data_IF_749288137192
#
_entry.id   IF_749288137192
#
_cell.length_a   1.000
_cell.length_b   1.000
_cell.length_c   1.000
_cell.angle_alpha   90.00
_cell.angle_beta   90.00
_cell.angle_gamma   90.00
#
_symmetry.space_group_name_H-M   'P 1'
#
loop_
_entity.id
_entity.type
_entity.pdbx_description
1 polymer ?
#
# COMPACT_ATOMS: atom_id res chain seq x y z
N UNK A 1 -83.71 23.72 44.66
CA UNK A 1 -83.30 23.28 43.17
C UNK A 1 -82.04 24.71 43.34
N UNK A 2 -80.61 24.51 43.68
CA UNK A 2 -79.62 25.45 43.76
C UNK A 2 -79.09 25.12 41.85
N UNK A 3 -77.77 25.76 41.52
CA UNK A 3 -76.77 26.65 42.35
C UNK A 3 -76.09 27.02 41.08
N UNK A 4 -75.40 28.49 41.04
CA UNK A 4 -74.38 28.78 41.46
C UNK A 4 -73.43 28.96 40.20
N UNK A 5 -72.13 29.78 40.60
CA UNK A 5 -71.69 30.38 39.27
C UNK A 5 -70.01 29.55 39.48
N UNK A 6 -69.34 30.30 38.31
CA UNK A 6 -67.67 30.12 37.96
C UNK A 6 -67.04 29.68 36.98
N UNK A 7 -66.02 29.55 36.45
CA UNK A 7 -65.23 30.69 36.26
C UNK A 7 -64.28 31.23 35.62
N UNK A 8 -63.33 32.48 35.16
CA UNK A 8 -62.33 33.04 34.23
C UNK A 8 -61.35 33.21 34.74
N UNK A 9 -59.91 32.82 33.86
CA UNK A 9 -59.62 32.48 32.82
C UNK A 9 -58.33 31.58 33.47
N UNK A 10 -57.23 31.39 32.21
CA UNK A 10 -56.19 32.47 31.85
C UNK A 10 -55.88 32.50 30.30
N UNK A 11 -55.88 33.77 30.31
CA UNK A 11 -54.56 33.81 28.63
C UNK A 11 -53.53 33.46 28.84
N UNK A 12 -52.89 32.81 27.90
CA UNK A 12 -51.14 32.35 27.96
C UNK A 12 -50.54 33.65 27.50
N UNK A 13 -49.69 34.53 28.32
CA UNK A 13 -48.43 35.04 28.02
C UNK A 13 -47.21 34.14 27.68
N UNK A 14 -46.16 34.36 26.79
CA UNK A 14 -45.23 33.53 26.23
C UNK A 14 -44.15 34.77 27.55
N UNK A 15 -43.68 34.04 28.45
CA UNK A 15 -42.53 34.95 29.27
C UNK A 15 -41.18 33.90 29.46
N UNK A 16 -39.92 33.26 28.94
CA UNK A 16 -38.82 33.00 29.04
C UNK A 16 -38.81 32.83 30.63
N UNK A 17 -38.20 31.84 30.91
CA UNK A 17 -36.71 31.42 31.12
C UNK A 17 -36.35 29.96 30.97
N UNK A 18 -35.46 29.45 30.05
CA UNK A 18 -34.70 28.49 29.90
C UNK A 18 -33.14 28.87 29.37
N UNK A 19 -32.19 29.32 31.30
CA UNK A 19 -31.36 29.20 30.75
C UNK A 19 -30.54 28.21 31.09
N UNK A 20 -30.17 27.83 29.48
CA UNK A 20 -29.32 26.18 29.01
C UNK A 20 -27.98 26.69 29.71
N UNK A 21 -27.93 25.97 30.65
CA UNK A 21 -26.45 25.96 30.99
C UNK A 21 -25.70 25.19 30.09
N UNK A 22 -24.22 25.49 29.52
CA UNK A 22 -23.06 24.66 28.75
C UNK A 22 -23.39 23.35 28.54
N UNK A 23 -24.03 22.96 28.33
CA UNK A 23 -24.00 21.20 28.06
C UNK A 23 -23.07 20.74 27.28
N UNK A 24 -21.89 20.49 28.20
CA UNK A 24 -20.99 19.64 27.98
C UNK A 24 -21.61 18.14 27.41
N UNK A 25 -21.72 17.59 26.56
CA UNK A 25 -22.14 16.47 25.80
C UNK A 25 -21.36 15.05 25.97
N UNK A 26 -20.95 14.81 26.94
CA UNK A 26 -19.90 13.74 26.96
C UNK A 26 -19.86 12.72 25.60
N UNK A 27 -18.90 12.63 24.61
CA UNK A 27 -19.49 11.89 23.82
C UNK A 27 -18.78 10.60 23.23
N UNK A 28 -19.15 9.81 24.35
CA UNK A 28 -19.29 8.37 24.31
C UNK A 28 -19.91 7.61 23.53
N UNK A 29 -20.14 7.82 22.15
CA UNK A 29 -20.25 7.12 20.99
C UNK A 29 -19.46 7.28 19.62
N UNK A 30 -19.07 6.46 19.18
CA UNK A 30 -18.18 5.91 18.38
C UNK A 30 -19.18 6.36 16.70
N UNK A 31 -18.75 7.91 16.61
CA UNK A 31 -19.68 8.65 15.64
C UNK A 31 -18.78 8.46 14.15
N UNK A 32 -19.90 7.48 13.31
CA UNK A 32 -19.35 7.40 11.86
C UNK A 32 -19.82 8.89 11.51
N UNK A 33 -18.81 9.15 10.26
CA UNK A 33 -19.00 10.47 9.59
C UNK A 33 -19.73 10.12 8.09
N UNK A 34 -20.99 10.82 8.58
CA UNK A 34 -22.08 10.62 7.59
C UNK A 34 -22.21 9.13 6.56
N UNK A 35 -22.44 8.27 7.49
CA UNK A 35 -22.48 6.72 6.65
C UNK A 35 -21.25 6.30 5.78
N UNK A 36 -20.20 7.02 5.49
CA UNK A 36 -19.43 6.55 5.52
C UNK A 36 -17.84 5.18 6.59
N UNK A 37 -17.82 4.10 6.03
CA UNK A 37 -17.37 3.01 6.49
C UNK A 37 -15.42 3.26 6.52
N UNK A 38 -14.76 2.57 7.80
CA UNK A 38 -13.51 3.08 7.78
C UNK A 38 -12.92 4.60 8.06
N UNK A 39 -14.28 5.99 8.58
CA UNK A 39 -13.57 6.87 9.14
C UNK A 39 -14.25 7.51 10.54
N UNK A 40 -13.84 7.88 11.11
CA UNK A 40 -13.95 8.34 12.65
C UNK A 40 -13.36 9.52 13.03
N UNK A 41 -14.13 10.24 14.01
CA UNK A 41 -13.87 11.43 14.76
C UNK A 41 -14.39 11.45 15.94
N UNK A 42 -13.41 11.97 16.24
CA UNK A 42 -13.38 11.73 18.33
C UNK A 42 -12.82 12.88 18.72
N UNK A 43 -13.00 12.98 19.68
CA UNK A 43 -12.92 14.18 20.51
C UNK A 43 -14.08 14.83 21.16
N UNK A 44 -14.30 16.55 22.09
CA UNK A 44 -15.08 16.86 22.15
C UNK A 44 -15.38 18.19 21.49
N UNK A 45 -16.56 18.49 20.94
CA UNK A 45 -17.13 19.72 20.17
C UNK A 45 -18.25 20.39 21.24
N UNK A 46 -17.90 21.84 20.94
CA UNK A 46 -18.43 22.66 21.80
C UNK A 46 -19.68 22.69 20.48
N UNK A 47 -20.92 23.21 20.87
CA UNK A 47 -22.34 23.72 20.26
C UNK A 47 -23.26 25.01 20.96
N UNK A 48 -23.46 25.97 20.00
CA UNK A 48 -23.96 26.99 20.71
C UNK A 48 -24.82 27.66 19.56
N UNK A 49 -26.36 26.83 19.83
CA UNK A 49 -26.86 27.02 18.06
C UNK A 49 -28.69 27.41 18.96
N UNK A 50 -29.06 28.40 18.48
CA UNK A 50 -30.32 28.52 18.58
C UNK A 50 -31.33 27.76 17.06
N UNK A 51 -32.11 26.74 17.49
CA UNK A 51 -32.86 26.43 16.56
C UNK A 51 -34.34 26.80 16.49
N UNK A 52 -34.78 27.68 15.29
CA UNK A 52 -36.43 28.46 14.94
C UNK A 52 -36.29 27.87 13.28
N UNK A 53 -37.93 28.59 12.91
CA UNK A 53 -38.39 27.69 11.81
C UNK A 53 -39.18 26.67 11.57
N UNK A 54 -39.32 25.63 10.61
CA UNK A 54 -39.99 24.85 10.39
C UNK A 54 -39.22 23.76 10.12
N UNK A 55 -39.87 22.34 10.41
CA UNK A 55 -38.86 21.18 9.95
C UNK A 55 -38.38 20.64 9.13
N UNK A 56 -38.69 21.52 7.97
CA UNK A 56 -38.71 21.57 6.43
C UNK A 56 -37.75 22.26 6.10
N UNK A 57 -37.56 23.17 7.25
CA UNK A 57 -36.59 24.76 6.69
C UNK A 57 -36.20 25.25 7.99
N UNK A 58 -35.03 24.62 8.84
CA UNK A 58 -34.79 25.38 10.32
C UNK A 58 -33.93 25.88 9.94
N UNK A 59 -33.83 27.10 10.72
CA UNK A 59 -33.11 28.46 10.80
C UNK A 59 -32.35 27.63 12.11
N UNK A 60 -31.19 27.68 12.26
CA UNK A 60 -29.96 27.57 12.87
C UNK A 60 -29.10 29.00 13.03
N UNK A 61 -28.46 29.40 14.11
CA UNK A 61 -28.10 30.71 14.28
C UNK A 61 -27.07 30.11 15.83
N UNK A 62 -25.23 30.05 15.44
CA UNK A 62 -24.69 29.32 16.70
C UNK A 62 -23.27 29.93 16.03
N UNK A 63 -22.64 28.93 16.98
CA UNK A 63 -21.17 28.42 16.93
C UNK A 63 -20.88 27.57 17.10
N UNK A 64 -20.06 27.10 16.05
CA UNK A 64 -19.28 25.39 16.68
C UNK A 64 -17.80 25.72 16.88
N UNK A 65 -17.41 24.92 18.07
CA UNK A 65 -16.13 24.99 18.63
C UNK A 65 -15.46 23.42 18.53
N UNK A 66 -14.46 22.90 18.23
CA UNK A 66 -13.96 21.86 18.87
C UNK A 66 -12.20 22.41 18.87
N UNK A 67 -11.98 21.67 19.68
CA UNK A 67 -10.11 21.54 20.26
C UNK A 67 -9.74 19.79 21.09
N UNK A 68 -8.82 19.73 19.79
CA UNK A 68 -8.08 18.35 20.64
C UNK A 68 -9.05 17.02 19.95
N UNK A 69 -9.93 17.59 18.47
CA UNK A 69 -10.23 16.52 17.70
C UNK A 69 -9.43 15.46 17.12
N UNK A 70 -9.43 14.49 17.10
CA UNK A 70 -8.71 13.23 16.19
C UNK A 70 -9.46 12.71 15.27
N UNK A 71 -8.94 12.93 14.09
CA UNK A 71 -9.85 11.96 12.57
C UNK A 71 -8.86 10.99 12.12
N UNK A 72 -9.54 9.47 12.56
CA UNK A 72 -8.83 8.14 12.07
C UNK A 72 -9.65 8.05 10.76
N UNK A 73 -8.88 7.59 9.82
CA UNK A 73 -9.12 6.83 8.42
C UNK A 73 -8.51 5.17 8.70
N UNK A 74 -9.19 4.09 8.84
CA UNK A 74 -8.89 3.13 9.04
C UNK A 74 -8.08 2.38 7.20
N UNK A 75 -8.68 2.68 6.60
CA UNK A 75 -8.54 2.58 4.67
C UNK A 75 -6.93 2.99 4.89
N UNK A 76 -6.96 3.72 5.17
CA UNK A 76 -5.58 4.53 4.50
C UNK A 76 -4.09 4.37 5.62
N UNK A 77 -4.86 4.89 6.89
CA UNK A 77 -4.11 4.86 8.10
C UNK A 77 -3.97 6.13 8.41
N UNK A 78 -4.78 6.94 7.76
CA UNK A 78 -4.97 8.65 7.83
C UNK A 78 -4.95 9.31 9.15
N UNK A 79 -3.95 9.75 9.95
CA UNK A 79 -4.87 10.15 11.23
C UNK A 79 -3.89 11.88 11.34
N UNK A 80 -5.15 12.39 12.14
CA UNK A 80 -4.68 14.09 12.02
C UNK A 80 -5.36 14.61 13.47
N UNK A 81 -4.57 14.85 14.00
CA UNK A 81 -4.64 15.06 15.63
C UNK A 81 -4.47 16.59 16.00
N UNK A 82 -5.04 16.74 17.04
CA UNK A 82 -5.29 18.30 17.15
C UNK A 82 -5.90 18.83 16.62
N UNK A 83 -6.67 18.34 15.74
CA UNK A 83 -7.59 18.94 15.51
C UNK A 83 -8.75 19.88 15.86
N UNK A 84 -8.31 21.34 15.51
CA UNK A 84 -9.33 22.24 16.04
C UNK A 84 -10.19 22.63 14.96
N UNK A 85 -11.30 23.43 15.37
CA UNK A 85 -12.34 24.11 14.32
C UNK A 85 -13.16 24.96 15.11
N UNK A 86 -13.29 25.96 13.96
CA UNK A 86 -13.83 27.07 14.59
C UNK A 86 -14.86 27.47 13.47
N UNK A 87 -16.62 27.29 13.63
CA UNK A 87 -17.39 27.86 12.33
C UNK A 87 -18.71 28.49 13.09
N UNK A 88 -19.80 29.12 12.12
CA UNK A 88 -20.77 29.71 12.53
C UNK A 88 -21.96 28.98 12.33
N UNK A 89 -23.24 28.86 12.27
CA UNK A 89 -24.58 28.57 11.90
C UNK A 89 -25.24 29.73 11.46
N UNK A 90 -25.57 29.94 10.08
CA UNK A 90 -26.17 30.84 9.89
C UNK A 90 -27.56 30.93 8.94
N UNK A 91 -28.38 30.67 9.01
CA UNK A 91 -29.80 29.89 9.08
C UNK A 91 -29.43 28.28 8.84
N UNK A 92 -29.26 27.80 7.16
CA UNK A 92 -29.43 26.62 6.66
C UNK A 92 -27.37 26.22 6.81
N UNK A 93 -27.00 27.53 6.59
CA UNK A 93 -25.50 27.86 6.17
C UNK A 93 -24.45 27.29 7.51
N UNK A 94 -23.60 26.27 7.23
CA UNK A 94 -22.28 26.18 8.32
C UNK A 94 -21.44 27.07 7.91
N UNK A 95 -20.73 27.97 8.76
CA UNK A 95 -19.68 28.43 8.02
C UNK A 95 -18.25 28.07 8.91
N UNK A 96 -17.38 27.03 7.97
CA UNK A 96 -16.17 27.32 9.12
C UNK A 96 -14.62 28.19 8.72
N UNK A 97 -15.16 28.85 9.30
CA UNK A 97 -13.92 30.02 9.35
C UNK A 97 -12.59 29.59 9.77
N UNK A 98 -12.21 28.44 10.01
CA UNK A 98 -11.03 27.61 9.73
C UNK A 98 -11.08 26.64 10.74
N UNK A 99 -10.58 25.17 10.14
CA UNK A 99 -9.89 23.60 10.59
C UNK A 99 -8.45 24.16 10.42
N UNK A 100 -7.61 23.46 11.66
CA UNK A 100 -6.38 23.49 11.57
C UNK A 100 -6.04 21.67 12.83
N UNK A 101 -4.72 20.88 11.94
CA UNK A 101 -4.29 19.91 12.86
C UNK A 101 -3.14 19.61 12.25
N UNK A 102 -2.60 18.36 12.84
CA UNK A 102 -1.18 17.61 12.51
C UNK A 102 -2.10 16.39 12.28
N UNK A 103 -0.98 16.28 11.11
CA UNK A 103 -0.80 15.13 10.19
C UNK A 103 0.31 14.32 9.82
N UNK A 104 0.62 13.66 10.98
CA UNK A 104 2.29 13.10 11.35
C UNK A 104 2.94 14.44 12.06
N UNK A 105 4.40 14.39 10.95
CA UNK A 105 4.97 15.47 11.55
C UNK A 105 4.52 17.03 9.95
N UNK A 106 3.37 16.85 9.66
CA UNK A 106 2.76 17.57 8.89
C UNK A 106 1.96 18.53 9.60
N UNK A 107 0.94 19.82 8.57
CA UNK A 107 -0.40 20.43 9.01
C UNK A 107 -1.10 19.67 7.65
N UNK A 108 -2.29 19.89 8.23
CA UNK A 108 -3.59 20.34 7.40
C UNK A 108 -4.35 21.57 7.79
N UNK A 109 -4.86 22.43 7.29
CA UNK A 109 -5.39 23.51 7.19
C UNK A 109 -6.79 23.46 6.18
N UNK A 110 -7.88 24.40 6.21
CA UNK A 110 -8.50 25.09 5.46
C UNK A 110 -9.97 25.78 6.46
N UNK A 111 -10.64 26.12 5.33
CA UNK A 111 -11.77 27.12 5.53
C UNK A 111 -12.80 26.63 4.56
N UNK A 112 -14.48 27.03 4.52
CA UNK A 112 -14.86 26.98 3.93
C UNK A 112 -16.61 26.81 4.69
N UNK A 113 -17.31 26.19 3.79
CA UNK A 113 -18.92 26.32 3.86
C UNK A 113 -19.93 24.87 3.45
N UNK A 114 -20.86 24.66 4.23
CA UNK A 114 -21.80 23.57 3.87
C UNK A 114 -23.22 24.17 3.82
N UNK A 115 -23.86 23.72 3.33
CA UNK A 115 -25.43 24.39 3.83
C UNK A 115 -26.09 22.87 4.04
N UNK A 116 -27.14 22.90 5.18
CA UNK A 116 -27.52 21.64 5.19
C UNK A 116 -29.09 21.21 4.25
N UNK A 117 -29.20 22.54 3.41
CA UNK A 117 -30.28 22.07 2.72
C UNK A 117 -30.27 20.84 1.85
N UNK A 118 -30.81 19.48 2.49
CA UNK A 118 -31.62 18.32 1.48
C UNK A 118 -31.79 18.65 0.08
N UNK A 119 -32.66 19.95 -0.01
CA UNK A 119 -33.47 20.25 -1.35
C UNK A 119 -32.15 20.55 -2.05
N UNK A 120 -31.37 20.82 -1.99
CA UNK A 120 -30.15 22.12 -2.64
C UNK A 120 -29.31 20.78 -2.77
N UNK A 121 -29.36 19.45 -2.31
CA UNK A 121 -28.64 18.47 -2.08
C UNK A 121 -27.08 18.78 -1.30
N UNK A 122 -27.02 19.44 -0.42
CA UNK A 122 -26.33 19.78 0.50
C UNK A 122 -24.79 20.48 -0.43
N UNK A 123 -24.96 21.41 -1.09
CA UNK A 123 -24.38 22.74 -1.13
C UNK A 123 -22.95 23.08 -0.32
N UNK A 124 -21.88 22.96 -0.87
CA UNK A 124 -20.81 23.11 0.20
C UNK A 124 -19.42 23.07 -1.12
N UNK A 125 -18.27 24.01 -0.02
CA UNK A 125 -17.50 24.26 -0.68
C UNK A 125 -15.97 24.67 0.53
N UNK A 126 -14.83 23.93 0.03
CA UNK A 126 -13.87 23.38 1.28
C UNK A 126 -12.60 23.63 0.70
N UNK A 127 -11.81 24.61 1.22
CA UNK A 127 -10.48 24.90 0.44
C UNK A 127 -9.43 24.08 2.09
N UNK A 128 -8.86 23.33 1.22
CA UNK A 128 -7.71 22.32 2.69
C UNK A 128 -6.56 22.84 1.79
N UNK A 129 -5.74 23.16 2.75
CA UNK A 129 -3.88 23.11 2.73
C UNK A 129 -3.03 21.99 3.35
N UNK A 130 -2.43 21.55 2.51
CA UNK A 130 -1.42 20.33 3.13
C UNK A 130 0.16 20.99 2.93
N UNK A 131 0.73 20.83 4.49
CA UNK A 131 1.68 21.07 4.05
C UNK A 131 2.52 19.68 4.84
N UNK A 132 3.55 18.94 4.11
CA UNK A 132 3.93 17.71 4.58
C UNK A 132 2.86 16.78 5.35
N UNK A 133 1.99 16.53 4.99
CA UNK A 133 0.89 16.31 5.55
C UNK A 133 1.16 14.35 5.54
N UNK A 134 0.83 13.76 6.59
CA UNK A 134 1.07 12.27 6.42
C UNK A 134 0.04 11.66 6.37
N UNK A 135 -0.79 11.72 5.03
CA UNK A 135 -2.41 11.27 4.61
C UNK A 135 -2.13 9.84 4.32
N UNK A 136 -0.99 8.84 3.58
CA UNK A 136 -0.78 8.05 4.07
C UNK A 136 -0.38 6.53 5.05
N UNK A 137 -0.71 5.99 5.60
CA UNK A 137 0.37 5.31 6.48
C UNK A 137 -0.04 3.36 6.71
N UNK A 138 0.43 2.21 5.61
CA UNK A 138 0.37 1.26 6.10
C UNK A 138 1.12 0.65 5.43
N UNK A 139 1.55 -0.37 5.41
CA UNK A 139 2.88 -1.49 5.71
C UNK A 139 2.50 -1.35 3.81
N UNK A 140 1.96 -0.93 3.28
CA UNK A 140 1.72 -1.17 1.72
C UNK A 140 2.03 0.49 0.87
N UNK A 141 1.55 1.32 1.96
CA UNK A 141 1.68 2.93 0.88
C UNK A 141 1.96 3.76 2.63
N UNK A 142 3.14 3.91 2.55
CA UNK A 142 3.54 5.60 3.25
C UNK A 142 3.64 6.92 2.39
N UNK A 143 3.05 7.53 2.68
CA UNK A 143 2.91 8.96 2.24
C UNK A 143 2.61 10.49 2.41
N UNK A 144 3.37 11.37 2.33
CA UNK A 144 3.33 12.87 2.89
C UNK A 144 3.30 13.55 1.58
N UNK A 145 1.81 14.88 2.04
CA UNK A 145 1.73 15.27 0.78
C UNK A 145 1.21 16.94 1.08
N UNK A 146 1.73 17.80 0.10
CA UNK A 146 1.95 19.30 -0.14
C UNK A 146 1.25 20.10 -1.15
N UNK A 147 0.60 21.24 -0.89
CA UNK A 147 -0.65 21.36 -2.11
C UNK A 147 -1.59 21.61 -1.51
N UNK A 148 -2.86 22.08 -2.63
CA UNK A 148 -4.47 22.26 -1.80
C UNK A 148 -5.38 21.31 -2.80
N UNK A 149 -6.57 21.50 -1.56
CA UNK A 149 -7.62 20.79 -2.71
C UNK A 149 -8.64 21.43 -2.15
N UNK A 150 -9.33 21.38 -3.39
CA UNK A 150 -11.19 22.42 -3.48
C UNK A 150 -11.84 21.11 -3.47
N UNK A 151 -12.60 21.16 -2.42
CA UNK A 151 -13.79 20.24 -2.59
C UNK A 151 -14.88 20.97 -3.26
N UNK A 152 -16.32 20.81 -3.66
CA UNK A 152 -17.27 21.66 -4.17
C UNK A 152 -18.35 21.15 -4.50
N UNK A 153 -19.36 21.26 -4.10
CA UNK A 153 -20.94 20.55 -4.40
C UNK A 153 -21.70 21.89 -4.65
N UNK A 154 -22.09 21.98 -6.17
CA UNK A 154 -23.43 22.75 -6.43
C UNK A 154 -24.60 22.18 -7.27
N UNK A 155 -25.50 22.71 -7.33
CA UNK A 155 -26.43 21.43 -8.16
C UNK A 155 -26.45 21.93 -9.60
N UNK A 156 -25.40 23.62 -10.30
CA UNK A 156 -24.88 23.60 -11.27
C UNK A 156 -23.69 22.02 -12.02
N UNK A 157 -22.69 22.16 -10.93
CA UNK A 157 -21.67 21.59 -10.89
C UNK A 157 -21.53 20.22 -11.08
N UNK A 158 -22.37 19.93 -9.61
CA UNK A 158 -22.17 18.55 -8.95
C UNK A 158 -20.68 18.74 -8.29
N UNK A 159 -20.73 17.53 -7.77
CA UNK A 159 -19.78 16.80 -6.31
C UNK A 159 -18.25 16.78 -7.03
N UNK A 160 -17.07 18.18 -6.88
CA UNK A 160 -15.65 17.64 -7.39
C UNK A 160 -14.90 17.72 -6.41
N UNK A 161 -14.00 17.34 -6.66
CA UNK A 161 -12.39 17.12 -5.70
C UNK A 161 -11.49 17.65 -6.56
N UNK A 162 -10.67 18.96 -6.80
CA UNK A 162 -10.02 19.20 -7.81
C UNK A 162 -8.75 19.63 -6.76
N UNK A 163 -7.52 19.65 -7.39
CA UNK A 163 -5.68 20.09 -6.70
C UNK A 163 -5.00 19.87 -7.48
N UNK A 164 -3.93 20.81 -6.71
CA UNK A 164 -2.37 20.62 -7.19
C UNK A 164 -1.43 19.78 -5.96
N UNK A 165 -1.32 18.56 -5.91
CA UNK A 165 -0.55 17.96 -4.62
C UNK A 165 1.10 17.90 -5.20
N UNK A 166 1.90 17.95 -4.11
CA UNK A 166 2.91 17.63 -4.24
C UNK A 166 3.33 16.10 -3.64
N UNK A 167 4.38 15.38 -3.57
CA UNK A 167 4.41 14.10 -2.54
C UNK A 167 5.72 14.37 -2.29
N UNK A 168 5.92 14.80 -1.53
CA UNK A 168 7.62 14.86 -0.73
C UNK A 168 8.42 13.44 -0.83
N UNK A 169 7.30 12.60 -0.09
CA UNK A 169 8.24 11.56 0.07
C UNK A 169 6.72 10.65 -0.29
N UNK A 170 7.28 9.10 -1.17
CA UNK A 170 6.12 8.15 -1.15
C UNK A 170 6.93 6.64 -1.05
N UNK A 171 6.30 6.01 -0.53
CA UNK A 171 7.07 4.83 -0.12
C UNK A 171 5.45 3.62 -0.81
N UNK A 172 6.14 2.74 -1.70
CA UNK A 172 5.29 1.84 -1.97
C UNK A 172 5.91 0.24 -1.87
N UNK A 173 5.09 -0.60 -0.86
CA UNK A 173 5.79 -1.86 -0.72
C UNK A 173 4.92 -2.91 -1.48
N UNK A 174 5.36 -3.44 -2.70
CA UNK A 174 4.87 -4.89 -3.46
C UNK A 174 4.94 -5.97 -2.60
N UNK A 175 3.89 -5.94 -1.68
CA UNK A 175 3.19 -7.11 -0.82
C UNK A 175 3.21 -8.14 -1.32
N UNK A 176 3.79 -9.07 -1.61
CA UNK A 176 3.05 -10.68 -1.90
C UNK A 176 1.51 -11.09 -1.25
N UNK A 177 0.51 -11.03 -1.66
CA UNK A 177 -0.22 -11.70 -1.25
C UNK A 177 0.20 -13.40 -1.85
N UNK A 178 0.90 -13.45 -0.88
CA UNK A 178 1.39 -15.19 -0.88
C UNK A 178 -0.84 -15.77 0.01
N UNK A 179 -0.58 -17.09 -0.42
CA UNK A 179 -1.96 -17.17 0.51
C UNK A 179 -1.47 -17.35 2.58
N UNK A 180 -1.90 -16.62 3.23
CA UNK A 180 -2.15 -16.70 4.15
C UNK A 180 -3.30 -16.83 3.72
N UNK A 181 -4.26 -17.62 3.45
CA UNK A 181 -5.21 -18.11 4.34
C UNK A 181 -4.94 -17.92 5.99
N UNK A 182 -5.57 -17.18 6.44
CA UNK A 182 -5.38 -16.90 7.92
C UNK A 182 -5.76 -18.03 8.27
N UNK A 183 -4.94 -18.92 8.60
CA UNK A 183 -5.63 -19.99 10.08
C UNK A 183 -6.25 -19.13 11.11
N UNK A 184 -7.89 -19.01 10.62
CA UNK A 184 -8.57 -18.73 11.32
C UNK A 184 -8.53 -18.95 12.78
N UNK A 185 -8.40 -18.54 13.46
CA UNK A 185 -8.10 -18.97 14.87
C UNK A 185 -9.39 -19.09 15.39
N UNK A 186 -10.09 -20.26 15.64
CA UNK A 186 -11.44 -20.99 15.55
C UNK A 186 -10.67 -20.98 17.13
N UNK A 187 -11.36 -19.72 18.05
CA UNK A 187 -11.12 -19.81 19.42
C UNK A 187 -11.15 -18.28 20.06
N UNK A 188 -10.78 -17.61 18.89
CA UNK A 188 -10.67 -15.81 19.25
C UNK A 188 -11.60 -15.41 19.16
N UNK A 189 -13.26 -15.49 20.71
CA UNK A 189 -14.38 -15.09 20.82
C UNK A 189 -14.10 -13.34 20.59
N UNK A 190 -14.25 -12.64 19.31
CA UNK A 190 -14.45 -11.57 18.68
C UNK A 190 -15.92 -11.14 18.93
N UNK A 191 -15.95 -10.42 19.91
CA UNK A 191 -18.08 -10.23 19.38
C UNK A 191 -18.40 -10.13 18.71
N UNK A 192 -19.37 -10.70 18.02
CA UNK A 192 -19.68 -11.27 16.77
C UNK A 192 -20.20 -9.53 15.69
N UNK A 193 -19.10 -9.57 15.07
CA UNK A 193 -19.48 -8.30 13.85
C UNK A 193 -20.43 -9.54 12.86
N UNK A 194 -21.98 -9.06 13.08
CA UNK A 194 -22.67 -9.79 11.91
C UNK A 194 -21.59 -8.97 10.61
N UNK A 195 -21.36 -9.37 9.95
CA UNK A 195 -21.65 -8.82 8.14
C UNK A 195 -22.58 -8.87 7.98
N UNK A 196 -23.40 -7.49 8.71
CA UNK A 196 -24.54 -7.13 8.05
C UNK A 196 -23.64 -7.11 6.37
N UNK A 197 -24.26 -8.30 5.46
CA UNK A 197 -24.21 -7.82 4.10
C UNK A 197 -24.83 -6.21 4.09
N UNK A 198 -24.33 -5.17 3.47
CA UNK A 198 -24.72 -3.58 3.66
C UNK A 198 -25.21 -3.80 2.15
N UNK A 199 -26.73 -4.45 2.47
CA UNK A 199 -27.62 -4.12 1.74
C UNK A 199 -28.00 -2.77 1.69
N UNK A 200 -27.87 -2.25 0.26
CA UNK A 200 -27.59 -1.02 -0.13
C UNK A 200 -29.05 0.12 -0.41
N UNK A 201 -29.46 0.03 1.04
CA UNK A 201 -30.32 1.08 1.66
C UNK A 201 -30.09 2.52 0.98
N UNK A 202 -30.72 2.76 0.02
CA UNK A 202 -30.74 3.82 -0.37
C UNK A 202 -31.12 5.23 0.06
N UNK A 203 -30.81 6.63 -0.05
CA UNK A 203 -31.41 7.34 0.66
C UNK A 203 -30.48 8.44 1.47
N UNK A 204 -29.29 8.49 1.44
CA UNK A 204 -28.94 9.35 2.19
C UNK A 204 -28.63 10.65 0.69
N UNK A 205 -28.54 11.56 1.32
CA UNK A 205 -29.07 12.91 0.65
C UNK A 205 -27.38 13.04 0.01
N UNK A 206 -26.47 12.95 0.52
CA UNK A 206 -25.14 13.37 0.38
C UNK A 206 -24.32 12.96 -0.72
N UNK A 207 -23.59 13.38 -1.97
CA UNK A 207 -22.93 13.10 -2.96
C UNK A 207 -22.05 11.80 -2.60
N UNK A 208 -22.43 10.47 -3.29
CA UNK A 208 -21.90 9.43 -3.36
C UNK A 208 -20.44 9.24 -4.16
N UNK A 209 -20.78 10.30 -5.14
CA UNK A 209 -19.73 10.09 -6.28
C UNK A 209 -19.52 11.44 -6.25
N UNK A 210 -17.95 11.56 -6.46
CA UNK A 210 -17.57 12.83 -6.93
C UNK A 210 -16.62 12.93 -7.75
N UNK A 211 -16.35 13.61 -8.83
CA UNK A 211 -15.31 14.03 -10.08
C UNK A 211 -14.27 14.78 -9.68
N UNK A 212 -13.20 13.62 -10.17
CA UNK A 212 -11.79 13.85 -9.83
C UNK A 212 -11.18 15.15 -10.80
N UNK A 213 -10.01 16.28 -10.60
CA UNK A 213 -9.51 16.48 -11.26
C UNK A 213 -8.29 17.20 -10.45
N UNK A 214 -7.46 16.02 -9.91
CA UNK A 214 -6.70 16.19 -9.14
C UNK A 214 -4.96 16.08 -10.18
N UNK A 215 -4.25 17.10 -9.94
CA UNK A 215 -2.91 17.13 -10.49
C UNK A 215 -1.80 16.43 -9.36
N UNK A 216 -0.98 15.52 -9.51
CA UNK A 216 -0.28 15.18 -8.38
C UNK A 216 1.48 14.87 -9.10
N UNK A 217 2.44 15.38 -8.38
CA UNK A 217 3.58 15.52 -8.79
C UNK A 217 4.82 15.28 -7.99
N UNK A 218 5.90 14.03 -8.02
CA UNK A 218 6.68 14.22 -6.73
C UNK A 218 8.32 14.16 -8.32
N UNK A 219 9.17 15.47 -7.39
CA UNK A 219 10.05 15.32 -8.54
C UNK A 219 11.37 14.22 -8.47
N UNK A 220 11.21 13.35 -6.86
CA UNK A 220 12.16 12.29 -6.71
C UNK A 220 11.11 11.39 -5.35
N UNK A 221 12.21 11.20 -4.67
CA UNK A 221 11.44 10.37 -3.31
C UNK A 221 10.48 9.30 -3.57
N UNK A 222 9.79 8.91 -4.81
CA UNK A 222 9.00 7.89 -4.82
C UNK A 222 9.90 6.52 -4.69
N UNK A 223 9.74 5.97 -3.65
CA UNK A 223 10.36 4.67 -3.67
C UNK A 223 9.27 3.28 -3.86
N UNK A 224 9.48 2.34 -4.50
CA UNK A 224 8.74 1.41 -5.02
C UNK A 224 10.41 0.05 -4.55
N UNK A 225 9.42 -0.38 -3.74
CA UNK A 225 9.79 -1.99 -3.35
C UNK A 225 9.64 -3.25 -3.04
N UNK A 226 10.23 -4.35 -3.25
CA UNK A 226 9.30 -5.36 -2.90
C UNK A 226 9.50 -6.37 -4.05
N UNK A 227 9.11 -7.67 -4.38
CA UNK A 227 9.66 -8.76 -4.94
C UNK A 227 11.04 -8.92 -5.74
N UNK A 228 11.82 -8.38 -5.08
CA UNK A 228 13.25 -7.83 -5.74
C UNK A 228 13.58 -6.33 -6.42
N UNK A 229 12.65 -5.47 -6.52
CA UNK A 229 13.12 -4.27 -6.62
C UNK A 229 13.31 -3.94 -5.58
N UNK A 230 14.30 -2.71 -5.73
CA UNK A 230 14.26 -1.01 -5.15
C UNK A 230 14.58 -0.29 -6.14
N UNK A 231 13.96 0.83 -6.20
CA UNK A 231 13.77 1.73 -6.71
C UNK A 231 13.35 3.09 -6.52
N UNK A 232 13.59 4.41 -6.94
CA UNK A 232 13.40 5.52 -6.88
C UNK A 232 13.08 6.00 -7.94
N UNK A 233 11.88 6.59 -8.57
CA UNK A 233 11.11 7.11 -9.25
C UNK A 233 10.74 8.72 -9.08
N UNK A 234 10.56 9.63 -10.21
CA UNK A 234 9.83 10.43 -9.98
C UNK A 234 8.32 10.44 -10.94
N UNK A 235 7.61 11.38 -10.53
CA UNK A 235 6.39 11.12 -11.46
C UNK A 235 5.20 12.48 -11.50
N UNK A 236 4.76 12.06 -12.88
CA UNK A 236 3.73 13.59 -13.02
C UNK A 236 2.27 13.22 -13.75
N UNK A 237 1.43 12.90 -12.95
CA UNK A 237 0.42 12.29 -12.72
C UNK A 237 -1.05 13.03 -12.66
N UNK A 238 -1.90 12.95 -13.64
CA UNK A 238 -3.21 13.73 -13.63
C UNK A 238 -4.88 12.59 -13.09
N UNK A 239 -5.16 12.81 -12.06
CA UNK A 239 -6.29 11.81 -11.73
C UNK A 239 -7.81 12.75 -11.89
N UNK A 240 -8.49 12.17 -13.13
CA UNK A 240 -9.35 12.47 -13.60
C UNK A 240 -11.08 11.60 -13.17
N UNK A 241 -11.77 11.20 -13.96
CA UNK A 241 -12.81 10.79 -13.60
C UNK A 241 -13.55 10.72 -12.59
N UNK A 242 -14.15 9.82 -11.61
CA UNK A 242 -14.87 10.07 -10.09
C UNK A 242 -14.10 9.27 -9.33
N UNK A 243 -14.89 8.74 -7.89
CA UNK A 243 -14.35 8.28 -6.75
C UNK A 243 -14.50 6.74 -7.08
N UNK A 244 -15.62 6.54 -7.80
CA UNK A 244 -15.84 4.88 -8.49
C UNK A 244 -15.07 4.57 -9.49
N UNK A 245 -14.34 5.74 -10.56
CA UNK A 245 -13.81 4.94 -11.94
C UNK A 245 -12.63 6.16 -11.84
N UNK A 246 -12.21 6.15 -11.07
CA UNK A 246 -10.24 7.11 -11.15
C UNK A 246 -9.71 6.71 -12.36
N UNK A 247 -9.22 7.78 -13.34
CA UNK A 247 -8.73 7.58 -14.57
C UNK A 247 -7.30 8.72 -14.29
N UNK A 248 -5.98 7.74 -14.15
CA UNK A 248 -4.97 8.00 -14.02
C UNK A 248 -4.95 8.13 -15.60
N UNK A 249 -4.34 9.22 -16.09
CA UNK A 249 -2.87 9.82 -16.89
C UNK A 249 -1.86 10.33 -16.57
N UNK A 250 -0.77 10.36 -17.18
CA UNK A 250 0.55 10.83 -16.66
C UNK A 250 2.04 9.78 -17.02
N UNK A 251 2.70 10.04 -16.62
CA UNK A 251 3.93 9.40 -16.73
C UNK A 251 5.11 8.89 -15.06
N UNK A 252 5.63 7.73 -14.71
CA UNK A 252 6.69 7.53 -14.07
C UNK A 252 7.76 7.43 -14.54
N UNK A 253 9.18 8.11 -14.04
CA UNK A 253 10.05 7.76 -14.47
C UNK A 253 11.48 7.58 -13.30
N UNK A 254 11.78 6.19 -14.16
CA UNK A 254 13.01 5.87 -12.74
C UNK A 254 13.92 7.01 -12.55
N UNK A 255 14.20 7.01 -11.65
CA UNK A 255 15.72 7.90 -11.12
C UNK A 255 17.17 7.08 -11.15
N UNK A 256 16.68 5.91 -10.69
CA UNK A 256 17.72 4.82 -10.43
C UNK A 256 16.92 3.63 -9.20
N UNK A 257 17.58 2.53 -9.54
CA UNK A 257 17.45 1.08 -8.59
C UNK A 257 18.10 0.13 -9.16
N UNK A 258 17.59 -0.92 -8.36
CA UNK A 258 17.94 -2.39 -9.10
C UNK A 258 16.94 -3.22 -8.61
N UNK A 259 16.84 -4.46 -9.54
CA UNK A 259 15.91 -6.06 -9.91
C UNK A 259 16.95 -6.53 -8.98
N UNK A 260 16.82 -7.30 -7.94
CA UNK A 260 17.21 -8.71 -7.49
C UNK A 260 16.90 -9.92 -7.83
N UNK A 261 17.44 -10.64 -8.35
CA UNK A 261 16.84 -11.94 -8.88
C UNK A 261 17.74 -12.95 -8.21
N UNK A 262 17.33 -14.27 -8.32
CA UNK A 262 18.48 -15.62 -7.77
C UNK A 262 19.87 -14.89 -7.55
N UNK A 263 20.03 -13.34 -6.19
CA UNK A 263 20.87 -13.45 -5.63
C UNK A 263 21.97 -12.72 -6.69
N UNK A 264 21.13 -11.90 -7.67
CA UNK A 264 21.92 -11.15 -8.59
C UNK A 264 21.36 -9.79 -8.59
N UNK A 265 22.04 -8.65 -8.51
CA UNK A 265 21.79 -7.62 -9.23
C UNK A 265 21.92 -6.80 -10.25
N UNK A 266 20.11 -6.43 -10.81
CA UNK A 266 20.72 -6.18 -12.26
C UNK A 266 20.40 -4.58 -11.98
N UNK A 267 21.13 -3.38 -12.41
CA UNK A 267 20.89 -2.00 -12.30
C UNK A 267 19.57 -1.28 -13.00
N UNK A 268 18.99 -0.72 -12.98
CA UNK A 268 17.46 0.17 -13.53
C UNK A 268 18.42 1.16 -14.62
N UNK A 269 18.73 0.84 -15.72
CA UNK A 269 19.50 2.27 -16.70
C UNK A 269 18.38 3.13 -16.97
N UNK A 270 17.17 2.25 -17.51
CA UNK A 270 16.40 3.07 -17.94
C UNK A 270 14.79 2.52 -17.56
N UNK A 271 13.38 3.70 -16.81
CA UNK A 271 12.34 2.57 -16.72
C UNK A 271 11.46 4.13 -16.58
N UNK A 272 10.68 3.52 -17.48
CA UNK A 272 8.78 4.17 -17.98
C UNK A 272 7.87 3.62 -17.25
N UNK A 273 7.05 4.24 -16.74
CA UNK A 273 5.41 3.68 -16.61
C UNK A 273 4.45 4.71 -16.95
N UNK A 274 4.05 4.63 -17.78
CA UNK A 274 3.36 5.22 -18.24
C UNK A 274 1.66 5.12 -18.07
N UNK A 275 0.51 5.92 -17.41
CA UNK A 275 -0.94 5.73 -17.70
C UNK A 275 -1.64 6.72 -18.38
N UNK A 276 -1.96 5.61 -19.27
CA UNK A 276 -3.25 6.27 -20.83
C UNK A 276 -4.25 6.69 -20.83
N UNK A 277 -4.83 7.12 -19.48
CA UNK A 277 -6.51 7.32 -18.72
C UNK A 277 -7.18 5.89 -18.54
N UNK A 278 -6.65 4.70 -18.37
CA UNK A 278 -6.98 3.93 -18.04
C UNK A 278 -7.10 2.95 -16.62
N UNK A 279 -7.59 2.11 -16.34
CA UNK A 279 -6.76 1.46 -15.26
C UNK A 279 -5.84 1.68 -14.30
N UNK A 280 -5.66 2.54 -13.02
CA UNK A 280 -4.56 2.40 -12.62
C UNK A 280 -3.69 1.22 -12.43
N UNK A 281 -4.04 -0.31 -12.30
CA UNK A 281 -3.80 -1.43 -12.04
C UNK A 281 -3.02 -1.79 -14.02
N UNK A 282 -2.91 -1.05 -14.69
CA UNK A 282 -2.59 -1.85 -15.99
C UNK A 282 -1.87 -0.60 -16.79
N UNK A 283 -0.91 0.17 -16.04
CA UNK A 283 0.34 0.80 -17.12
C UNK A 283 0.70 0.27 -18.28
N UNK A 284 1.52 0.95 -19.00
CA UNK A 284 2.60 0.48 -19.66
C UNK A 284 3.66 0.68 -19.45
N UNK A 285 4.40 -0.30 -19.14
CA UNK A 285 6.01 -0.33 -18.91
C UNK A 285 6.31 -0.58 -19.96
N UNK A 286 7.97 0.27 -19.91
CA UNK A 286 8.90 0.37 -20.54
C UNK A 286 10.59 0.48 -19.45
N UNK A 287 10.86 -0.86 -19.70
CA UNK A 287 12.55 -0.89 -18.52
C UNK A 287 13.32 -1.65 -18.81
N UNK A 288 14.49 -1.11 -19.04
CA UNK A 288 15.52 -1.84 -19.32
C UNK A 288 16.42 -1.44 -18.11
N UNK A 289 17.54 -3.00 -17.80
CA UNK A 289 18.11 -2.87 -16.50
C UNK A 289 19.35 -3.89 -16.97
N UNK A 290 20.35 -3.89 -16.02
CA UNK A 290 21.85 -4.41 -17.15
C UNK A 290 22.14 -5.25 -15.80
N UNK A 291 23.28 -6.40 -16.14
CA UNK A 291 23.54 -6.91 -14.92
C UNK A 291 24.93 -7.66 -15.71
N UNK A 292 25.95 -7.62 -14.77
CA UNK A 292 27.31 -8.22 -15.32
C UNK A 292 27.76 -9.22 -14.51
N UNK A 293 28.27 -10.07 -15.39
CA UNK A 293 28.54 -12.22 -14.88
C UNK A 293 29.77 -12.01 -15.47
N UNK A 294 30.62 -12.23 -14.91
CA UNK A 294 32.30 -12.45 -15.29
C UNK A 294 32.45 -11.63 -16.80
N UNK A 295 32.71 -12.22 -17.75
CA UNK A 295 32.73 -11.38 -18.98
C UNK A 295 31.87 -11.37 -19.92
N UNK A 296 30.30 -11.08 -19.48
CA UNK A 296 28.98 -11.06 -20.25
C UNK A 296 27.87 -9.85 -19.54
N UNK A 297 27.99 -8.57 -20.17
CA UNK A 297 26.86 -7.65 -19.85
C UNK A 297 25.57 -8.82 -19.79
N UNK A 298 24.45 -8.98 -19.27
CA UNK A 298 23.54 -9.05 -19.53
C UNK A 298 22.16 -7.99 -19.60
N UNK A 299 21.41 -8.09 -20.45
CA UNK A 299 20.76 -7.08 -20.59
C UNK A 299 18.26 -7.32 -20.46
N UNK A 300 18.47 -6.43 -19.63
CA UNK A 300 16.92 -7.13 -19.39
C UNK A 300 16.08 -6.35 -20.07
N UNK A 301 15.03 -6.14 -20.90
CA UNK A 301 14.23 -5.15 -21.55
C UNK A 301 12.57 -5.70 -21.03
N UNK A 302 11.77 -5.16 -20.02
CA UNK A 302 10.62 -5.50 -20.11
C UNK A 302 9.82 -4.42 -20.93
N UNK A 303 8.71 -4.97 -21.54
CA UNK A 303 8.00 -4.00 -22.31
C UNK A 303 5.82 -4.38 -21.99
N UNK A 304 5.29 -3.64 -22.76
CA UNK A 304 4.00 -3.79 -22.64
C UNK A 304 3.02 -3.50 -21.31
N UNK A 305 1.86 -3.67 -21.49
CA UNK A 305 1.07 -3.44 -20.06
C UNK A 305 1.62 -4.49 -18.82
N UNK A 306 1.61 -3.73 -17.70
CA UNK A 306 1.90 -4.74 -16.36
C UNK A 306 1.08 -5.87 -16.73
N UNK A 307 -0.27 -6.16 -17.04
CA UNK A 307 -0.56 -7.49 -16.82
C UNK A 307 -0.57 -8.05 -17.76
N UNK A 308 0.34 -7.85 -18.84
CA UNK A 308 0.94 -8.59 -19.94
C UNK A 308 2.22 -8.17 -20.18
N UNK A 309 3.38 -8.18 -19.97
CA UNK A 309 4.45 -7.92 -20.17
C UNK A 309 4.96 -8.68 -20.89
N UNK A 310 5.97 -8.13 -21.88
CA UNK A 310 6.62 -8.77 -22.90
C UNK A 310 8.24 -9.06 -21.80
N UNK A 311 8.75 -10.16 -21.97
CA UNK A 311 10.11 -9.93 -21.28
C UNK A 311 11.47 -10.36 -22.09
N UNK A 312 12.23 -9.52 -22.69
CA UNK A 312 13.23 -9.99 -23.47
C UNK A 312 14.86 -10.02 -23.08
N UNK A 313 15.61 -10.57 -23.05
CA UNK A 313 17.23 -11.33 -22.61
C UNK A 313 17.76 -10.66 -23.59
N UNK A 314 18.92 -10.17 -23.33
CA UNK A 314 20.07 -9.80 -24.63
C UNK A 314 21.64 -9.64 -23.83
N UNK A 315 22.78 -9.61 -24.38
CA UNK A 315 23.85 -9.67 -24.00
C UNK A 315 24.92 -8.53 -25.10
N UNK A 316 25.90 -8.41 -24.18
CA UNK A 316 26.83 -7.84 -24.65
C UNK A 316 28.45 -8.92 -23.99
N UNK A 317 29.11 -9.42 -25.05
CA UNK A 317 29.19 -9.91 -26.14
C UNK A 317 27.84 -10.53 -26.26
N UNK A 318 27.27 -10.47 -27.70
CA UNK A 318 25.42 -11.02 -28.13
C UNK A 318 25.68 -12.63 -28.12
N UNK A 319 25.38 -12.82 -27.11
CA UNK A 319 24.68 -14.84 -27.20
C UNK A 319 23.22 -14.83 -27.00
N UNK A 320 23.19 -16.11 -27.78
CA UNK A 320 21.51 -16.88 -27.77
C UNK A 320 20.89 -16.04 -26.43
N UNK A 321 19.17 -16.05 -26.09
CA UNK A 321 18.68 -15.52 -25.36
C UNK A 321 18.94 -16.77 -23.83
N UNK A 322 18.84 -18.16 -24.18
CA UNK A 322 18.88 -19.21 -23.26
C UNK A 322 20.07 -19.32 -22.45
N UNK A 323 21.22 -18.55 -23.19
CA UNK A 323 22.89 -18.63 -22.59
C UNK A 323 23.09 -17.48 -22.04
N UNK A 324 22.13 -16.23 -22.14
CA UNK A 324 22.55 -14.84 -21.52
C UNK A 324 21.45 -15.53 -19.85
N UNK A 325 20.16 -16.07 -20.02
CA UNK A 325 19.66 -16.37 -19.05
C UNK A 325 20.47 -17.27 -18.18
N UNK A 326 20.66 -18.75 -18.58
CA UNK A 326 21.67 -19.44 -17.56
C UNK A 326 22.91 -18.57 -17.29
N UNK A 327 23.59 -17.74 -17.73
CA UNK A 327 24.68 -17.19 -17.40
C UNK A 327 24.24 -16.04 -16.38
N UNK A 328 23.50 -15.57 -16.35
CA UNK A 328 22.60 -14.56 -16.00
C UNK A 328 21.88 -15.12 -14.69
N UNK A 329 21.43 -16.12 -14.61
CA UNK A 329 20.80 -16.53 -13.35
C UNK A 329 21.76 -18.13 -12.30
N UNK A 330 22.63 -18.59 -13.39
CA UNK A 330 23.72 -19.68 -12.93
C UNK A 330 24.99 -19.21 -12.64
N UNK A 331 25.21 -18.66 -13.76
CA UNK A 331 26.78 -17.87 -13.73
C UNK A 331 27.85 -18.94 -14.49
N UNK A 332 26.69 -19.91 -15.18
CA UNK A 332 27.52 -20.82 -16.18
C UNK A 332 27.08 -21.10 -17.49
N UNK A 333 27.57 -21.25 -18.51
CA UNK A 333 26.53 -21.67 -19.74
C UNK A 333 25.34 -23.01 -19.53
N UNK A 334 24.38 -22.74 -20.48
CA UNK A 334 23.44 -24.14 -20.76
C UNK A 334 24.35 -24.96 -20.99
N UNK A 335 24.79 -25.22 -21.89
CA UNK A 335 26.04 -26.55 -22.07
C UNK A 335 25.85 -27.36 -20.93
N UNK A 336 26.73 -26.51 -19.54
CA UNK A 336 27.40 -26.98 -18.49
C UNK A 336 26.32 -27.18 -17.11
N UNK A 337 25.04 -26.50 -17.51
CA UNK A 337 24.03 -27.04 -16.17
C UNK A 337 23.52 -28.54 -16.17
N UNK A 338 23.56 -28.97 -15.01
CA UNK A 338 23.09 -30.04 -14.95
C UNK A 338 21.48 -30.50 -15.46
N UNK A 339 20.85 -31.22 -15.47
CA UNK A 339 19.95 -31.62 -15.51
C UNK A 339 18.88 -31.22 -14.47
N UNK A 340 19.24 -30.98 -13.43
CA UNK A 340 18.19 -30.61 -12.55
C UNK A 340 18.17 -28.62 -11.94
N UNK A 341 19.30 -28.34 -13.13
CA UNK A 341 19.22 -26.83 -13.32
C UNK A 341 19.05 -26.34 -14.12
N UNK A 342 18.50 -27.25 -15.40
CA UNK A 342 18.19 -26.88 -16.75
C UNK A 342 15.98 -27.10 -15.73
N UNK A 343 15.99 -27.61 -15.34
CA UNK A 343 14.31 -27.43 -14.97
C UNK A 343 14.37 -26.36 -13.76
N UNK A 344 15.27 -25.57 -13.55
CA UNK A 344 15.22 -24.53 -12.71
C UNK A 344 14.74 -23.42 -13.19
N UNK A 345 15.87 -23.45 -14.57
CA UNK A 345 15.97 -22.54 -15.50
C UNK A 345 14.67 -22.37 -16.14
N UNK A 346 14.04 -23.27 -16.69
CA UNK A 346 12.70 -23.65 -17.54
C UNK A 346 11.21 -22.94 -16.42
N UNK A 347 11.35 -22.97 -14.71
CA UNK A 347 10.58 -22.69 -13.99
C UNK A 347 10.56 -21.47 -13.66
N UNK A 348 12.07 -20.87 -13.35
CA UNK A 348 12.36 -19.39 -13.60
C UNK A 348 11.32 -18.42 -14.98
N UNK A 349 12.07 -19.32 -16.06
CA UNK A 349 11.31 -18.67 -17.42
C UNK A 349 9.62 -18.52 -17.20
N UNK A 350 9.07 -19.53 -16.86
CA UNK A 350 7.39 -19.39 -16.21
C UNK A 350 6.91 -18.82 -15.38
N UNK A 351 7.73 -18.49 -14.11
CA UNK A 351 7.37 -17.71 -13.60
C UNK A 351 7.77 -15.88 -13.55
N UNK A 352 8.70 -15.84 -14.55
CA UNK A 352 8.84 -14.37 -15.24
C UNK A 352 7.87 -14.15 -15.81
N UNK A 353 7.16 -15.06 -17.28
CA UNK A 353 6.24 -14.69 -18.10
C UNK A 353 4.47 -15.24 -17.31
N UNK A 354 4.61 -15.10 -16.26
CA UNK A 354 3.22 -14.89 -15.52
C UNK A 354 2.15 -16.23 -15.64
N UNK A 355 3.26 -17.36 -15.40
CA UNK A 355 2.67 -18.58 -15.66
C UNK A 355 2.06 -18.26 -14.06
N UNK A 356 0.89 -19.04 -13.36
CA UNK A 356 0.36 -19.20 -12.41
C UNK A 356 1.03 -20.09 -11.67
N UNK A 357 1.72 -19.55 -10.05
CA UNK A 357 2.80 -20.50 -9.31
C UNK A 357 2.10 -21.86 -8.45
N UNK A 358 1.59 -22.73 -9.95
CA UNK A 358 1.46 -24.29 -9.29
C UNK A 358 2.08 -24.67 -8.94
N UNK A 359 3.58 -24.88 -9.34
CA UNK A 359 4.76 -25.67 -9.16
C UNK A 359 6.00 -25.07 -8.45
N UNK A 360 6.20 -24.24 -7.65
CA UNK A 360 6.80 -23.76 -7.26
C UNK A 360 7.04 -24.32 -5.89
N UNK A 361 6.86 -25.87 -5.12
CA UNK A 361 6.57 -26.18 -4.04
C UNK A 361 8.17 -25.55 -3.08
N UNK A 362 8.80 -25.43 -3.60
CA UNK A 362 10.34 -25.62 -2.90
C UNK A 362 10.71 -24.18 -2.67
N UNK A 363 10.00 -23.08 -3.37
CA UNK A 363 9.93 -21.49 -3.43
C UNK A 363 9.21 -21.65 -2.08
N UNK A 364 7.95 -22.05 -1.83
CA UNK A 364 6.63 -22.15 -0.75
C UNK A 364 7.01 -22.76 0.64
N UNK A 365 8.24 -23.30 0.65
CA UNK A 365 8.42 -24.37 1.66
C UNK A 365 9.37 -23.29 2.41
N UNK A 366 10.41 -22.79 1.16
CA UNK A 366 11.72 -22.00 1.53
C UNK A 366 11.44 -20.77 2.14
N UNK A 367 10.10 -20.37 2.06
CA UNK A 367 9.52 -19.14 2.63
C UNK A 367 8.73 -19.29 3.88
N UNK A 368 8.02 -20.60 4.01
CA UNK A 368 7.44 -21.12 5.11
C UNK A 368 8.90 -21.18 6.33
N UNK A 369 9.84 -21.87 6.42
CA UNK A 369 11.08 -22.36 6.83
C UNK A 369 11.98 -21.27 7.22
N UNK A 370 12.46 -20.49 6.31
CA UNK A 370 13.34 -19.49 6.67
C UNK A 370 15.06 -20.17 6.58
N UNK A 371 14.85 -21.13 5.53
CA UNK A 371 16.08 -21.61 4.89
C UNK A 371 16.24 -20.42 3.60
N UNK A 372 17.40 -20.70 3.20
CA UNK A 372 18.24 -19.70 2.31
C UNK A 372 18.14 -19.95 0.90
N UNK A 373 18.74 -21.43 0.92
CA UNK A 373 18.49 -22.04 -0.25
C UNK A 373 18.23 -23.88 -0.24
N UNK A 374 17.30 -24.52 -0.94
CA UNK A 374 16.82 -25.59 -0.94
C UNK A 374 16.42 -25.88 -2.51
N UNK A 375 17.41 -27.05 -2.74
CA UNK A 375 17.61 -27.23 -3.74
C UNK A 375 17.84 -29.09 -4.41
N UNK A 376 17.30 -29.41 -5.40
CA UNK A 376 17.61 -30.87 -5.80
C UNK A 376 19.62 -31.30 -6.11
N UNK A 377 20.42 -32.23 -5.52
CA UNK A 377 21.26 -32.35 -5.99
C UNK A 377 21.16 -33.43 -6.96
N UNK A 378 22.00 -33.57 -7.88
CA UNK A 378 21.94 -34.68 -8.72
C UNK A 378 22.74 -36.18 -8.26
N UNK A 379 22.48 -37.51 -8.46
CA UNK A 379 23.05 -38.53 -7.55
C UNK A 379 24.47 -38.65 -8.14
N UNK A 380 25.22 -38.72 -7.12
CA UNK A 380 26.86 -39.25 -7.79
C UNK A 380 27.30 -40.37 -6.89
N UNK A 381 27.42 -41.48 -7.84
CA UNK A 381 27.89 -42.98 -7.91
C UNK A 381 29.27 -42.86 -7.18
N UNK A 382 30.44 -42.21 -7.01
CA UNK A 382 31.21 -42.30 -6.34
C UNK A 382 30.99 -41.84 -5.25
N UNK A 383 30.65 -41.34 -4.43
CA UNK A 383 30.02 -41.25 -2.76
C UNK A 383 28.54 -42.29 -2.38
N UNK A 384 28.08 -42.98 -3.75
CA UNK A 384 27.45 -43.79 -3.13
C UNK A 384 26.14 -43.03 -2.87
N UNK A 385 25.69 -41.35 -3.52
CA UNK A 385 24.74 -40.51 -3.04
C UNK A 385 23.71 -41.07 -4.09
N UNK A 386 22.53 -40.81 -3.88
CA UNK A 386 21.22 -40.28 -4.73
C UNK A 386 20.59 -39.43 -4.98
N UNK A 387 19.74 -39.12 -5.86
CA UNK A 387 19.10 -37.95 -5.87
C UNK A 387 18.77 -37.38 -4.58
N UNK A 388 19.21 -36.08 -4.02
CA UNK A 388 19.23 -35.72 -2.71
C UNK A 388 18.64 -34.42 -2.60
N UNK A 389 18.26 -34.18 -1.65
CA UNK A 389 17.49 -32.18 -1.35
C UNK A 389 18.75 -32.29 -0.34
N UNK A 390 19.05 -30.80 -1.48
CA UNK A 390 19.66 -29.97 -0.31
C UNK A 390 19.54 -28.66 0.44
N UNK A 391 19.03 -28.14 2.00
CA UNK A 391 19.20 -27.36 2.47
C UNK A 391 20.27 -26.79 3.02
N UNK A 392 20.33 -25.09 3.15
CA UNK A 392 21.34 -24.28 3.39
C UNK A 392 20.70 -23.19 3.77
N UNK A 393 21.86 -22.42 4.40
CA UNK A 393 21.30 -21.30 5.50
C UNK A 393 22.72 -20.49 5.95
N UNK A 394 22.85 -19.49 5.78
CA UNK A 394 23.88 -18.24 6.48
C UNK A 394 23.93 -18.35 7.44
N UNK A 395 24.45 -18.45 8.33
CA UNK A 395 24.46 -17.81 9.77
C UNK A 395 25.03 -16.46 10.13
N UNK A 396 25.94 -16.43 9.22
CA UNK A 396 26.25 -14.98 9.06
C UNK A 396 26.91 -15.04 7.46
N UNK A 397 27.41 -13.28 6.83
CA UNK A 397 27.92 -13.13 5.98
C UNK A 397 29.24 -14.57 4.91
N UNK A 398 29.80 -14.73 6.64
CA UNK A 398 31.24 -15.84 6.21
C UNK A 398 30.67 -17.18 6.40
N UNK A 399 29.75 -17.71 7.47
CA UNK A 399 29.52 -18.87 7.20
C UNK A 399 28.03 -19.82 7.13
N UNK A 400 28.17 -20.24 6.12
CA UNK A 400 27.32 -21.19 5.41
C UNK A 400 26.86 -22.59 5.74
N UNK A 401 25.69 -23.29 6.26
CA UNK A 401 26.18 -24.36 6.20
C UNK A 401 24.80 -24.96 5.47
N UNK A 402 24.77 -26.17 4.99
CA UNK A 402 24.30 -27.09 4.15
C UNK A 402 23.77 -28.61 4.95
N UNK A 403 22.77 -28.67 4.60
CA UNK A 403 22.45 -30.47 4.62
C UNK A 403 21.67 -30.88 3.91
N UNK A 404 22.31 -32.25 3.37
CA UNK A 404 22.14 -32.98 2.15
C UNK A 404 21.30 -34.30 2.59
N UNK A 405 20.67 -34.84 2.25
CA UNK A 405 19.71 -35.83 2.65
C UNK A 405 19.41 -36.71 1.47
N UNK A 406 19.12 -37.77 0.95
CA UNK A 406 18.82 -38.52 -0.10
C UNK A 406 17.72 -39.41 0.56
N UNK A 407 16.60 -40.29 -0.22
CA UNK A 407 16.14 -41.22 -0.11
C UNK A 407 16.42 -42.57 0.41
N UNK A 408 17.71 -43.02 -0.16
CA UNK A 408 18.61 -43.78 0.62
C UNK A 408 19.22 -44.00 1.68
N UNK A 409 19.54 -43.07 2.32
CA UNK A 409 20.36 -42.89 3.12
C UNK A 409 21.32 -42.47 3.71
N UNK A 410 21.86 -41.49 2.46
CA UNK A 410 22.52 -40.46 2.37
C UNK A 410 22.65 -39.42 3.63
N UNK A 411 23.47 -38.98 4.37
CA UNK A 411 23.20 -38.02 4.81
C UNK A 411 24.39 -37.08 4.98
N UNK A 412 24.48 -35.95 5.16
CA UNK A 412 26.05 -34.91 5.19
C UNK A 412 25.42 -33.19 6.04
N UNK A 413 25.96 -33.25 6.43
CA UNK A 413 26.26 -31.21 6.36
C UNK A 413 27.57 -31.09 5.62
N UNK A 414 28.05 -29.81 5.19
CA UNK A 414 28.47 -29.17 5.05
C UNK A 414 28.56 -27.69 5.46
N UNK A 415 29.76 -27.14 6.19
CA UNK A 415 29.73 -26.03 6.65
C UNK A 415 30.89 -25.16 5.60
N UNK A 416 30.93 -24.20 5.10
CA UNK A 416 31.93 -23.35 4.38
C UNK A 416 31.86 -22.21 4.75
N UNK A 417 33.24 -21.84 5.75
CA UNK A 417 33.71 -20.70 5.98
C UNK A 417 34.33 -19.92 5.51
N UNK A 418 34.26 -18.82 5.00
CA UNK A 418 34.99 -18.04 4.26
C UNK A 418 35.96 -17.11 5.25
N UNK A 419 37.01 -17.30 5.12
CA UNK A 419 38.32 -16.65 5.40
C UNK A 419 38.81 -15.03 4.80
N UNK A 420 38.30 -15.16 3.60
CA UNK A 420 39.01 -14.21 2.52
C UNK A 420 38.23 -13.94 1.47
N UNK A 421 38.52 -12.85 0.90
CA UNK A 421 37.44 -12.81 -0.21
C UNK A 421 38.02 -13.74 -1.77
N UNK A 422 39.06 -14.55 -1.66
CA UNK A 422 39.84 -15.61 -1.95
C UNK A 422 40.22 -16.91 -1.34
N UNK A 423 39.68 -17.59 -0.43
CA UNK A 423 39.69 -18.42 0.75
C UNK A 423 39.13 -19.08 1.54
N UNK A 424 38.17 -20.09 1.35
CA UNK A 424 37.15 -20.70 2.19
C UNK A 424 37.89 -22.11 2.75
N UNK A 425 37.05 -22.77 3.97
CA UNK A 425 37.42 -23.61 4.20
C UNK A 425 36.35 -24.88 4.54
N UNK A 426 36.27 -25.67 4.32
CA UNK A 426 34.82 -26.37 3.94
C UNK A 426 35.35 -27.49 5.03
N UNK A 427 34.05 -27.78 5.35
CA UNK A 427 34.18 -29.20 6.22
C UNK A 427 33.21 -29.88 6.16
N UNK A 428 32.76 -31.05 5.44
CA UNK A 428 32.08 -31.99 5.64
C UNK A 428 32.08 -32.40 6.35
N UNK A 429 30.90 -32.99 7.04
CA UNK A 429 30.51 -34.66 7.93
C UNK A 429 29.43 -34.99 7.31
N UNK A 430 29.53 -36.27 7.34
CA UNK A 430 28.43 -37.45 6.89
C UNK A 430 28.76 -38.89 7.06
N UNK A 431 27.63 -39.44 6.75
CA UNK A 431 27.43 -41.10 7.21
C UNK A 431 28.74 -41.33 6.10
N UNK A 432 29.10 -41.22 5.22
CA UNK A 432 30.64 -41.76 4.47
C UNK A 432 31.32 -41.68 5.04
N UNK A 433 31.36 -40.24 5.46
CA UNK A 433 33.03 -40.10 6.33
C UNK A 433 32.40 -38.55 7.09
N UNK A 434 34.46 -37.88 7.22
CA UNK A 434 34.62 -36.22 7.39
C UNK A 434 35.40 -35.84 6.91
N UNK A 435 35.78 -35.10 6.11
CA UNK A 435 36.31 -34.09 5.10
C UNK A 435 36.64 -32.77 5.78
N UNK A 436 37.93 -32.33 5.25
CA UNK A 436 38.36 -31.35 5.52
C UNK A 436 38.92 -30.95 4.40
N UNK A 437 38.80 -29.65 3.57
CA UNK A 437 38.99 -29.29 2.62
C UNK A 437 39.40 -27.28 2.86
N UNK A 438 40.61 -27.04 1.71
CA UNK A 438 40.81 -25.70 1.46
C UNK A 438 40.07 -25.02 0.37
N UNK A 439 39.51 -24.35 -0.05
CA UNK A 439 39.23 -23.73 -1.53
C UNK A 439 39.80 -22.41 -1.46
N UNK A 440 40.65 -22.32 -2.58
CA UNK A 440 41.55 -21.07 -3.07
C UNK A 440 40.54 -20.59 -4.62
N UNK A 441 40.25 -19.51 -4.66
CA UNK A 441 39.63 -18.86 -5.60
C UNK A 441 40.20 -17.75 -6.03
N UNK A 442 40.93 -17.67 -7.42
CA UNK A 442 41.74 -17.00 -8.17
C UNK A 442 40.90 -15.97 -9.05
N UNK A 443 40.74 -14.91 -9.14
CA UNK A 443 40.29 -13.91 -10.39
C UNK A 443 41.30 -13.93 -11.20
N UNK A 444 41.17 -13.99 -12.66
CA UNK A 444 41.70 -13.71 -14.13
C UNK A 444 41.07 -12.93 -14.60
#
# INVERSE_FOLDING_TARGET
MPALPGQAPPSFRPRSIWSSRPRSIPACRRNRLAGQGGQQLNGPIAVAADISGRADSPRLTGLVKAKSLTYDNDSFGTRITNLALDGRFSNDKLELTGFSGAAGAGTVKGSGWLSLSAADKFPLQLHVDLVNAHLARSDQVDSTVSGALDLSNTAADGAWIKGDLRLPTLRYAVIRQGAAEINQLDGVHHKGYRTVQAVATADGPAPKLWNLDIRVRADNQVFISGMGLDSEWRMNLHVLGTTLDPRVGGEMESVRGYYEFAGREFDIDTGTIRFNGGALTNPEVNLTASGTVKDVTGIITVSGSAQRPDIAFSSTPSLPQDEVLSRMLFGESVTNLSATEALQLASAVNGLRGGHDYLNPLGALRSATGIDRLRVVGADTTTGRGTSLAAGKYLTNNVYVEIVTDTKGFAATQIEVALSRALSVLSQVGNTGTSLSVKYSKDY
#
